data_IF_843450441275
#
_entry.id   IF_843450441275
#
_cell.length_a   1.000
_cell.length_b   1.000
_cell.length_c   1.000
_cell.angle_alpha   90.00
_cell.angle_beta   90.00
_cell.angle_gamma   90.00
#
_symmetry.space_group_name_H-M   'P 1'
#
loop_
_entity.id
_entity.type
_entity.pdbx_description
1 polymer ?
#
# COMPACT_ATOMS: atom_id res chain seq x y z
N UNK A 1 11.86 6.30 7.86
CA UNK A 1 13.22 5.57 7.93
C UNK A 1 12.45 4.52 6.78
N UNK A 2 13.53 4.37 5.75
CA UNK A 2 13.07 2.84 5.26
C UNK A 2 12.99 1.48 6.35
N UNK A 3 11.67 0.20 6.30
CA UNK A 3 12.21 -0.60 7.04
C UNK A 3 12.03 -1.74 5.69
N UNK A 4 12.98 -2.05 5.99
CA UNK A 4 13.59 -2.93 4.49
C UNK A 4 12.89 -4.30 4.56
N UNK A 5 12.45 -4.46 6.38
CA UNK A 5 11.79 -6.01 6.51
C UNK A 5 10.47 -6.19 6.38
N UNK A 6 9.70 -5.44 6.80
CA UNK A 6 8.42 -4.54 6.43
C UNK A 6 7.84 -4.65 5.38
N UNK A 7 8.72 -4.25 4.55
CA UNK A 7 8.50 -4.25 3.06
C UNK A 7 8.56 -5.47 2.22
N UNK A 8 9.68 -5.66 2.63
CA UNK A 8 9.69 -7.55 2.31
C UNK A 8 8.78 -8.44 2.86
N UNK A 9 8.51 -8.59 4.03
CA UNK A 9 7.42 -9.09 4.48
C UNK A 9 5.84 -8.80 3.49
N UNK A 10 5.25 -7.87 3.54
CA UNK A 10 4.72 -7.38 2.45
C UNK A 10 4.46 -7.71 1.09
N UNK A 11 6.36 -7.93 0.66
CA UNK A 11 6.04 -8.32 -0.68
C UNK A 11 5.47 -10.27 -0.76
N UNK A 12 6.45 -10.41 0.38
CA UNK A 12 5.86 -12.27 0.11
C UNK A 12 4.46 -12.43 0.77
N UNK A 13 3.62 -11.68 1.58
CA UNK A 13 2.32 -11.94 1.81
C UNK A 13 1.05 -11.58 0.50
N UNK A 14 1.80 -10.67 -0.26
CA UNK A 14 0.90 -9.78 -1.18
C UNK A 14 1.33 -9.99 -2.56
N UNK A 15 2.45 -10.07 -3.04
CA UNK A 15 3.06 -10.31 -4.36
C UNK A 15 3.02 -11.21 -4.69
N UNK A 16 2.57 -11.65 -6.22
CA UNK A 16 2.72 -12.62 -7.07
C UNK A 16 4.60 -13.19 -7.11
N UNK A 17 4.85 -14.41 -7.19
CA UNK A 17 6.19 -15.33 -6.97
C UNK A 17 7.15 -14.51 -7.94
N UNK A 18 6.42 -14.03 -9.20
CA UNK A 18 7.09 -14.42 -10.31
C UNK A 18 7.67 -12.44 -10.00
N UNK A 19 6.84 -11.54 -9.68
CA UNK A 19 7.43 -10.52 -9.26
C UNK A 19 8.11 -9.60 -8.31
N UNK A 20 8.58 -10.75 -7.36
CA UNK A 20 9.18 -10.43 -6.02
C UNK A 20 10.32 -9.53 -5.97
N UNK A 21 11.40 -10.31 -6.86
CA UNK A 21 12.70 -10.71 -6.56
C UNK A 21 13.07 -8.86 -7.34
N UNK A 22 12.39 -8.63 -8.41
CA UNK A 22 12.58 -6.86 -9.24
C UNK A 22 11.63 -5.88 -8.34
N UNK A 23 10.39 -6.49 -7.51
CA UNK A 23 10.26 -5.42 -6.74
C UNK A 23 10.99 -4.92 -5.61
N UNK A 24 11.31 -6.12 -5.11
CA UNK A 24 12.14 -5.82 -3.61
C UNK A 24 13.82 -5.17 -4.41
N UNK A 25 14.22 -5.24 -5.31
CA UNK A 25 15.27 -4.79 -5.77
C UNK A 25 15.20 -3.20 -5.99
N UNK A 26 14.35 -2.75 -6.94
CA UNK A 26 13.63 -1.65 -7.09
C UNK A 26 13.56 -0.79 -5.59
N UNK A 27 12.87 -1.41 -5.11
CA UNK A 27 12.40 -0.86 -3.59
C UNK A 27 13.51 -0.26 -2.47
N UNK A 28 14.99 -1.12 -2.44
CA UNK A 28 15.99 -1.37 -2.23
C UNK A 28 16.89 -0.34 -2.56
N UNK A 29 16.90 0.46 -3.90
CA UNK A 29 17.69 1.21 -4.52
C UNK A 29 17.37 2.56 -4.80
N UNK A 30 18.37 3.24 -6.11
CA UNK A 30 17.42 4.41 -6.70
C UNK A 30 16.68 4.38 -7.65
N UNK A 31 16.09 3.63 -7.75
CA UNK A 31 14.76 3.34 -8.41
C UNK A 31 13.24 2.90 -7.65
N UNK A 32 13.40 2.76 -6.08
CA UNK A 32 12.40 3.05 -5.47
C UNK A 32 11.10 3.46 -5.82
N UNK A 33 11.24 5.04 -5.55
CA UNK A 33 10.17 5.76 -6.63
C UNK A 33 9.25 4.95 -7.69
N UNK A 34 10.44 4.97 -8.54
CA UNK A 34 10.16 4.61 -9.82
C UNK A 34 9.35 3.07 -9.57
N UNK A 35 10.21 2.08 -8.76
CA UNK A 35 9.36 0.86 -8.69
C UNK A 35 8.33 0.77 -7.56
N UNK A 36 8.13 1.64 -6.69
CA UNK A 36 6.70 2.29 -5.88
C UNK A 36 5.66 2.84 -7.40
N UNK A 37 5.64 3.12 -8.43
CA UNK A 37 4.66 4.25 -8.75
C UNK A 37 4.44 2.82 -9.64
N UNK A 38 5.33 2.23 -10.28
CA UNK A 38 5.24 0.58 -11.00
C UNK A 38 4.13 -0.40 -10.56
N UNK A 39 4.69 -0.07 -9.60
CA UNK A 39 3.79 -1.44 -8.51
C UNK A 39 2.49 -0.88 -8.42
N UNK A 40 1.94 0.26 -8.23
CA UNK A 40 0.92 0.86 -7.91
C UNK A 40 -0.26 0.84 -9.29
N UNK A 41 0.97 1.53 -10.23
CA UNK A 41 -0.01 1.34 -11.56
C UNK A 41 -0.74 -0.43 -12.19
N UNK A 42 0.06 -1.19 -11.99
CA UNK A 42 0.20 -2.25 -12.22
C UNK A 42 -0.40 -3.49 -10.69
N UNK A 43 -0.76 -2.91 -10.19
CA UNK A 43 -1.22 -3.61 -8.90
C UNK A 43 -2.39 -4.37 -8.91
N UNK A 44 -3.11 -4.58 -10.08
CA UNK A 44 -4.44 -5.75 -10.28
C UNK A 44 -3.41 -6.54 -10.92
N UNK A 45 -2.16 -6.79 -11.40
CA UNK A 45 -1.47 -7.64 -11.94
C UNK A 45 -0.34 -7.97 -11.40
N UNK A 46 0.08 -7.19 -9.99
CA UNK A 46 1.36 -7.74 -9.22
C UNK A 46 0.82 -8.60 -8.05
N UNK A 47 -0.42 -8.17 -7.25
CA UNK A 47 -0.77 -8.26 -6.38
C UNK A 47 -1.46 -9.75 -6.86
N UNK A 48 -1.51 -10.87 -5.53
CA UNK A 48 -2.55 -11.99 -5.68
C UNK A 48 -3.96 -11.73 -5.50
N UNK A 49 -4.63 -12.32 -6.22
CA UNK A 49 -5.83 -12.01 -6.53
C UNK A 49 -6.88 -12.43 -5.45
N UNK A 50 -6.57 -13.61 -4.73
CA UNK A 50 -7.33 -13.94 -3.54
C UNK A 50 -6.82 -13.27 -2.25
N UNK A 51 -5.99 -12.52 -2.53
CA UNK A 51 -5.83 -11.75 -1.08
C UNK A 51 -6.86 -10.16 -1.03
N UNK A 52 -6.89 -9.91 -2.21
CA UNK A 52 -7.65 -8.51 -2.28
C UNK A 52 -8.80 -8.48 -2.19
N UNK A 53 -9.55 -7.79 -0.95
CA UNK A 53 -11.04 -7.96 -0.72
C UNK A 53 -12.03 -7.00 -0.83
N UNK A 54 -11.11 -5.63 -1.14
CA UNK A 54 -11.57 -4.54 -1.82
C UNK A 54 -11.20 -4.04 -2.98
N UNK A 55 -12.14 -3.64 -4.02
CA UNK A 55 -11.02 -2.50 -4.98
C UNK A 55 -12.67 -1.85 -5.38
N UNK A 56 -11.61 -0.71 -5.64
CA UNK A 56 -12.86 0.81 -6.08
C UNK A 56 -12.19 1.94 -6.52
N UNK A 57 -12.55 2.87 -7.31
CA UNK A 57 -12.25 4.18 -7.10
C UNK A 57 -13.15 5.42 -6.24
N UNK A 58 -14.12 4.73 -5.48
CA UNK A 58 -14.65 5.63 -4.45
C UNK A 58 -14.59 4.89 -3.10
N UNK A 59 -14.11 4.01 -3.12
CA UNK A 59 -13.75 3.36 -1.99
C UNK A 59 -13.38 4.33 -0.56
N UNK A 60 -14.48 5.27 0.47
CA UNK A 60 -14.52 5.79 1.27
C UNK A 60 -13.35 5.61 2.30
N UNK A 61 -13.16 6.78 2.96
CA UNK A 61 -11.46 6.20 4.70
C UNK A 61 -12.85 5.56 5.39
N UNK A 62 -14.26 5.89 5.44
CA UNK A 62 -15.17 4.69 6.60
C UNK A 62 -15.43 3.34 5.89
N UNK A 63 -15.42 3.60 4.15
CA UNK A 63 -15.30 1.60 4.14
C UNK A 63 -13.95 0.75 4.09
N UNK A 64 -13.30 1.49 4.15
CA UNK A 64 -11.76 0.95 4.72
C UNK A 64 -11.51 0.71 5.73
N UNK A 65 -12.42 1.69 6.72
CA UNK A 65 -12.32 1.21 8.31
C UNK A 65 -12.96 0.08 8.91
N UNK A 66 -14.20 0.24 7.99
CA UNK A 66 -15.43 -0.96 8.48
C UNK A 66 -14.58 -2.19 7.63
N UNK A 67 -13.39 -2.39 6.30
CA UNK A 67 -13.00 -3.47 6.16
C UNK A 67 -11.90 -3.94 7.19
N UNK A 68 -11.33 -3.57 7.66
CA UNK A 68 -10.16 -3.68 8.73
C UNK A 68 -10.71 -4.29 10.08
N UNK A 69 -10.02 -5.46 10.49
CA UNK A 69 -10.49 -5.36 11.45
C UNK A 69 -10.50 -4.65 12.83
N UNK A 70 -10.98 -4.68 13.88
CA UNK A 70 -10.68 -3.61 14.81
C UNK A 70 -9.06 -3.60 15.44
N UNK A 71 -8.54 -4.18 15.63
CA UNK A 71 -7.12 -4.20 16.06
C UNK A 71 -6.50 -3.33 15.30
N UNK A 72 -6.62 -3.57 13.74
CA UNK A 72 -6.16 -2.57 13.00
C UNK A 72 -6.11 -1.01 13.85
N UNK A 73 -6.81 -0.60 14.02
CA UNK A 73 -7.35 0.93 14.81
C UNK A 73 -6.48 0.72 15.72
N UNK A 74 -5.67 0.14 16.87
CA UNK A 74 -4.95 0.19 17.33
C UNK A 74 -3.45 -0.13 17.60
N UNK A 75 -3.10 -0.20 16.47
CA UNK A 75 -2.07 -0.63 15.82
C UNK A 75 -1.17 0.54 14.88
N UNK A 76 0.24 0.53 15.14
CA UNK A 76 1.10 1.70 14.18
C UNK A 76 0.58 0.97 12.93
N UNK A 77 0.88 1.54 11.70
CA UNK A 77 1.19 1.03 10.52
C UNK A 77 2.54 1.59 9.67
N UNK A 78 2.68 1.00 8.81
CA UNK A 78 4.20 1.68 8.23
C UNK A 78 4.20 2.15 6.80
N UNK A 79 4.16 3.19 6.23
CA UNK A 79 3.83 3.67 4.77
C UNK A 79 4.73 3.62 3.87
N UNK A 80 4.69 2.87 2.31
CA UNK A 80 5.33 3.22 1.35
C UNK A 80 4.75 4.03 0.49
N UNK A 81 5.40 5.44 0.26
CA UNK A 81 4.93 6.21 -1.14
C UNK A 81 5.59 7.02 -1.64
N UNK A 82 5.19 7.47 -3.00
CA UNK A 82 5.91 8.69 -3.63
C UNK A 82 6.20 9.33 -3.50
N UNK A 83 5.27 9.92 -2.75
CA UNK A 83 5.66 11.09 -1.73
C UNK A 83 6.63 11.35 -0.70
N UNK A 84 7.86 11.25 -0.88
CA UNK A 84 9.20 11.41 0.18
C UNK A 84 8.90 11.66 1.53
N UNK A 85 8.05 12.98 1.40
CA UNK A 85 8.08 13.49 2.89
C UNK A 85 7.46 12.27 3.98
N UNK A 86 6.24 11.48 3.56
CA UNK A 86 6.07 10.48 4.18
C UNK A 86 6.38 9.00 3.74
N UNK A 87 7.29 8.55 2.90
CA UNK A 87 7.53 7.38 2.50
C UNK A 87 8.33 7.06 3.65
N UNK A 88 8.20 5.71 3.85
CA UNK A 88 8.59 4.91 5.30
C UNK A 88 8.45 5.55 6.82
N UNK A 89 7.51 6.20 6.84
CA UNK A 89 7.06 6.64 8.45
C UNK A 89 6.02 5.94 8.74
N UNK A 90 6.05 5.91 9.86
CA UNK A 90 5.35 5.36 11.43
C UNK A 90 4.39 5.89 11.87
N UNK A 91 3.01 5.66 11.75
CA UNK A 91 1.81 6.43 12.28
C UNK A 91 0.63 5.71 12.82
N UNK A 92 -0.06 6.22 13.67
CA UNK A 92 -1.44 5.43 13.68
C UNK A 92 -2.45 5.66 12.76
N UNK A 93 -3.68 4.49 12.65
CA UNK A 93 -4.46 3.84 11.95
C UNK A 93 -4.82 5.54 10.78
N UNK A 94 -5.78 6.44 12.40
CA UNK A 94 -6.17 7.75 12.30
C UNK A 94 -5.13 8.54 10.67
N UNK A 95 -4.20 8.87 11.22
CA UNK A 95 -3.26 9.69 10.81
C UNK A 95 -2.75 9.24 9.67
N UNK A 96 -2.90 7.68 9.08
CA UNK A 96 -2.24 6.92 8.16
C UNK A 96 -3.87 7.30 7.11
N UNK A 97 -4.72 7.08 7.03
CA UNK A 97 -5.89 7.36 6.61
C UNK A 97 -5.87 9.13 6.04
N UNK A 98 -5.53 9.98 6.56
CA UNK A 98 -5.76 11.46 6.26
C UNK A 98 -4.77 11.78 5.98
N UNK A 99 -3.56 11.39 6.38
CA UNK A 99 -2.30 12.14 5.83
C UNK A 99 -1.71 11.32 4.60
N UNK A 100 -1.72 10.10 4.25
CA UNK A 100 -1.92 9.30 2.98
C UNK A 100 -2.90 8.94 1.70
N UNK A 101 -3.59 8.41 2.29
CA UNK A 101 -4.91 8.38 1.26
C UNK A 101 -5.73 9.36 0.99
N UNK A 102 -6.39 9.65 -0.57
CA UNK A 102 -6.63 10.82 -1.04
C UNK A 102 -5.74 11.98 -1.49
N UNK A 103 -4.40 11.43 -1.97
CA UNK A 103 -4.14 12.80 -2.88
C UNK A 103 -3.54 12.33 -3.98
N UNK A 104 -3.90 10.90 -4.25
CA UNK A 104 -3.68 11.11 -5.86
C UNK A 104 -2.37 10.37 -6.32
N UNK A 105 -1.64 9.95 -5.02
CA UNK A 105 0.05 9.48 -5.61
C UNK A 105 0.01 8.29 -4.95
N UNK A 106 0.98 7.72 -5.44
CA UNK A 106 1.35 6.32 -5.32
C UNK A 106 1.61 5.82 -3.76
N UNK A 107 0.50 5.26 -2.92
CA UNK A 107 0.98 4.96 -1.38
C UNK A 107 0.40 3.31 -1.53
N UNK A 108 0.95 2.85 0.04
CA UNK A 108 0.86 1.61 0.59
C UNK A 108 1.25 1.68 1.81
N UNK A 109 -0.06 1.50 2.63
CA UNK A 109 -0.32 1.33 3.94
C UNK A 109 -0.16 -0.29 4.51
N UNK A 110 0.50 -0.50 5.55
CA UNK A 110 1.00 -1.69 5.73
C UNK A 110 0.95 -1.89 7.73
N UNK A 111 -0.15 -3.06 7.82
CA UNK A 111 -0.97 -3.58 8.62
C UNK A 111 -0.01 -4.87 8.99
N UNK A 112 -0.20 -5.68 10.20
CA UNK A 112 -0.13 -6.56 10.48
C UNK A 112 -1.14 -7.93 9.90
N UNK A 113 -0.56 -8.44 8.71
CA UNK A 113 -1.50 -9.19 7.98
C UNK A 113 -2.92 -8.65 6.70
N UNK A 114 -2.88 -7.27 6.90
CA UNK A 114 -3.55 -6.10 6.17
C UNK A 114 -3.18 -5.04 5.51
N UNK A 115 -3.14 -4.74 4.01
CA UNK A 115 -2.64 -3.66 3.68
C UNK A 115 -3.79 -2.76 3.21
N UNK A 116 -3.39 -1.51 2.52
CA UNK A 116 -4.26 -0.28 1.52
C UNK A 116 -3.52 -0.20 0.71
N UNK A 117 -3.67 0.04 -0.94
CA UNK A 117 -2.70 0.32 -1.70
C UNK A 117 -3.39 1.42 -2.50
N UNK A 118 -2.98 2.43 -2.77
CA UNK A 118 -3.69 3.74 -3.42
C UNK A 118 -3.33 4.14 -4.60
N UNK A 119 -3.46 3.94 -6.06
CA UNK A 119 -2.99 3.92 -7.39
C UNK A 119 -2.90 5.47 -7.88
N UNK A 120 -2.18 5.85 -8.49
CA UNK A 120 -1.97 7.18 -8.71
C UNK A 120 -2.70 7.53 -10.00
N UNK A 121 -3.43 8.62 -9.38
CA UNK A 121 -4.96 9.49 -10.28
C UNK A 121 -4.21 9.85 -11.57
N UNK A 122 -4.94 8.85 -12.78
CA UNK A 122 -4.61 9.02 -13.78
C UNK A 122 -5.39 9.84 -14.72
N UNK A 123 -6.55 9.00 -14.43
CA UNK A 123 -7.80 9.82 -14.90
C UNK A 123 -9.31 9.36 -13.90
N UNK A 124 -9.84 10.84 -13.52
CA UNK A 124 -10.31 10.73 -12.40
C UNK A 124 -9.67 10.58 -10.93
N UNK A 125 -11.04 9.73 -10.22
CA UNK A 125 -10.37 9.76 -8.91
C UNK A 125 -9.17 8.44 -8.71
N UNK A 126 -8.43 8.11 -7.39
CA UNK A 126 -7.39 6.94 -7.75
C UNK A 126 -8.02 6.42 -7.41
N UNK A 127 -8.02 4.54 -7.81
CA UNK A 127 -8.48 3.21 -7.55
C UNK A 127 -7.55 3.07 -5.86
N UNK A 128 -7.99 2.78 -4.91
CA UNK A 128 -7.58 2.16 -3.61
C UNK A 128 -8.49 0.31 -3.92
N UNK A 129 -7.49 -0.48 -3.23
CA UNK A 129 -7.51 -1.92 -2.67
C UNK A 129 -6.98 -2.07 -1.15
N UNK A 130 -8.10 -2.96 -1.17
CA UNK A 130 -7.53 -3.46 0.70
C UNK A 130 -7.11 -4.68 0.75
N UNK A 131 -6.63 -4.99 0.96
CA UNK A 131 -5.57 -6.35 1.23
C UNK A 131 -5.58 -7.31 2.60
N UNK A 132 -6.00 -8.35 2.26
CA UNK A 132 -6.10 -9.45 3.88
C UNK A 132 -5.00 -10.64 3.49
N UNK A 133 -4.19 -10.87 3.98
CA UNK A 133 -3.35 -11.64 4.16
C UNK A 133 -4.28 -13.42 4.46
#
# INVERSE_FOLDING_TARGET
MIDIDVEEKFIDQFIKKDFRQRLCYELRGKKRRHGLSRFCHNAKELLIESKIIAVGKNISKKEIQELLPPNCKNEQCYVMAYNESIDGIVCDFEEALWKVLGNGMAAVIIFDGFAVVETEQCFGSAEKMVLSS
#
